data_IF_517353934398
#
_entry.id   IF_517353934398
#
_cell.length_a   1.000
_cell.length_b   1.000
_cell.length_c   1.000
_cell.angle_alpha   90.00
_cell.angle_beta   90.00
_cell.angle_gamma   90.00
#
_symmetry.space_group_name_H-M   'P 1'
#
loop_
_entity.id
_entity.type
_entity.pdbx_description
1 polymer ?
#
# COMPACT_ATOMS: atom_id res chain seq x y z
N UNK A 1 2.00 -16.58 4.66
CA UNK A 1 2.17 -16.48 3.14
C UNK A 1 2.52 -15.21 2.63
N UNK A 2 4.05 -15.19 2.20
CA UNK A 2 4.96 -13.86 2.17
C UNK A 2 4.31 -14.04 0.26
N UNK A 3 3.24 -13.06 0.21
CA UNK A 3 3.16 -13.21 -1.00
C UNK A 3 3.62 -12.73 -2.30
N UNK A 4 4.50 -11.58 -1.61
CA UNK A 4 5.53 -11.40 -2.62
C UNK A 4 6.88 -12.15 -3.13
N UNK A 5 7.30 -13.13 -2.40
CA UNK A 5 8.03 -14.29 -2.98
C UNK A 5 7.76 -15.37 -4.06
N UNK A 6 5.92 -14.95 -3.56
CA UNK A 6 5.44 -16.06 -4.62
C UNK A 6 4.95 -15.55 -5.57
N UNK A 7 4.88 -14.22 -6.11
CA UNK A 7 4.48 -13.65 -7.86
C UNK A 7 5.71 -13.60 -8.74
N UNK A 8 7.07 -13.67 -7.95
CA UNK A 8 8.34 -14.27 -9.04
C UNK A 8 8.03 -15.84 -9.47
N UNK A 9 7.51 -16.46 -8.69
CA UNK A 9 7.22 -18.04 -9.19
C UNK A 9 6.16 -17.90 -9.91
N UNK A 10 5.10 -17.00 -10.13
CA UNK A 10 4.16 -16.99 -10.39
C UNK A 10 4.28 -15.90 -12.31
N UNK A 11 5.11 -15.48 -12.23
CA UNK A 11 5.61 -14.77 -13.15
C UNK A 11 6.68 -15.76 -14.31
N UNK A 12 7.28 -16.61 -13.16
CA UNK A 12 8.29 -17.74 -14.07
C UNK A 12 7.43 -19.02 -14.23
N UNK A 13 6.59 -18.86 -14.42
CA UNK A 13 5.83 -20.56 -14.55
C UNK A 13 5.07 -19.74 -15.91
N UNK A 14 4.82 -18.79 -16.49
CA UNK A 14 4.40 -18.18 -17.30
C UNK A 14 5.13 -18.38 -18.61
N UNK A 15 4.90 -19.43 -19.75
CA UNK A 15 5.79 -19.70 -20.56
C UNK A 15 5.98 -18.47 -21.87
N UNK A 16 4.84 -17.43 -21.64
CA UNK A 16 4.95 -16.07 -22.55
C UNK A 16 5.53 -15.38 -21.95
N UNK A 17 6.31 -14.79 -21.01
CA UNK A 17 7.30 -13.79 -20.11
C UNK A 17 8.61 -14.73 -20.11
N UNK A 18 9.69 -13.74 -21.06
CA UNK A 18 10.95 -13.95 -21.11
C UNK A 18 11.62 -13.39 -20.14
N UNK A 19 11.32 -12.24 -19.56
CA UNK A 19 11.75 -11.14 -18.50
C UNK A 19 10.89 -11.08 -17.78
N UNK A 20 11.67 -10.83 -16.17
CA UNK A 20 11.20 -10.29 -15.08
C UNK A 20 11.85 -9.48 -14.45
N UNK A 21 11.48 -8.08 -13.98
CA UNK A 21 12.07 -7.38 -13.32
C UNK A 21 11.33 -6.78 -11.77
N UNK A 22 11.88 -6.81 -10.96
CA UNK A 22 11.80 -6.70 -9.49
C UNK A 22 12.26 -5.32 -9.07
N UNK A 23 11.59 -3.89 -8.56
CA UNK A 23 12.17 -3.15 -8.06
C UNK A 23 11.54 -3.32 -6.66
N UNK A 24 12.54 -3.01 -5.64
CA UNK A 24 11.82 -3.24 -4.03
C UNK A 24 12.72 -2.06 -3.25
N UNK A 25 12.09 -0.86 -2.77
CA UNK A 25 12.26 -0.18 -2.24
C UNK A 25 11.49 0.15 -0.64
N UNK A 26 12.27 0.23 0.34
CA UNK A 26 12.00 0.67 2.01
C UNK A 26 11.73 2.64 1.42
N UNK A 27 10.14 2.73 2.50
CA UNK A 27 9.85 4.03 3.00
C UNK A 27 9.28 3.87 3.98
N UNK A 28 9.55 5.05 4.99
CA UNK A 28 8.45 5.61 5.91
C UNK A 28 7.57 6.33 5.27
N UNK A 29 6.18 6.11 5.95
CA UNK A 29 5.31 6.55 5.32
C UNK A 29 5.30 8.01 6.34
N UNK A 30 4.84 8.96 5.72
CA UNK A 30 4.20 10.20 6.55
C UNK A 30 5.88 11.36 6.57
N UNK A 31 5.47 12.70 7.72
CA UNK A 31 6.39 13.53 7.26
C UNK A 31 7.50 12.97 7.78
N UNK A 32 7.94 11.59 8.37
CA UNK A 32 9.23 11.07 9.13
C UNK A 32 10.10 10.45 7.72
N UNK A 33 9.08 10.45 6.67
CA UNK A 33 9.80 9.72 5.58
C UNK A 33 10.16 10.79 4.34
N UNK A 34 10.45 12.15 4.70
CA UNK A 34 10.92 13.21 4.07
C UNK A 34 9.29 13.34 2.88
N UNK A 35 9.68 13.78 1.67
CA UNK A 35 8.62 14.35 0.67
C UNK A 35 8.08 13.27 0.15
N UNK A 36 8.62 11.93 0.26
CA UNK A 36 8.12 10.77 -0.45
C UNK A 36 7.49 10.14 0.62
N UNK A 37 7.95 10.20 1.94
CA UNK A 37 6.79 9.63 3.12
C UNK A 37 5.33 10.52 2.61
N UNK A 38 5.60 11.50 2.40
CA UNK A 38 4.10 12.42 2.27
C UNK A 38 3.61 12.15 1.48
N UNK A 39 3.88 11.79 0.28
CA UNK A 39 3.13 11.75 -1.13
C UNK A 39 2.76 10.13 -0.37
N UNK A 40 2.93 8.97 0.10
CA UNK A 40 2.45 7.40 0.33
C UNK A 40 1.57 8.45 1.10
N UNK A 41 1.71 8.74 2.45
CA UNK A 41 0.83 9.12 3.31
C UNK A 41 -0.82 10.08 2.65
N UNK A 42 -0.23 10.76 1.78
CA UNK A 42 -1.34 11.66 0.84
C UNK A 42 -2.12 10.55 -0.25
N UNK A 43 -1.67 9.51 -0.47
CA UNK A 43 -2.33 8.42 -1.25
C UNK A 43 -3.04 7.39 -0.31
N UNK A 44 -2.62 6.54 0.56
CA UNK A 44 -3.15 6.27 1.70
C UNK A 44 -4.35 6.56 2.35
N UNK A 45 -4.71 7.53 3.06
CA UNK A 45 -5.32 8.74 3.23
C UNK A 45 -6.81 8.75 2.30
N UNK A 46 -5.93 9.51 0.92
CA UNK A 46 -7.18 9.41 0.07
C UNK A 46 -7.93 8.50 -0.71
N UNK A 47 -7.29 6.78 -0.42
CA UNK A 47 -7.85 5.64 -0.63
C UNK A 47 -8.42 5.46 0.55
N UNK A 48 -8.33 5.46 2.13
CA UNK A 48 -9.38 5.23 2.53
C UNK A 48 -10.75 5.83 2.99
N UNK A 49 -10.57 7.27 2.66
CA UNK A 49 -11.52 8.41 2.27
C UNK A 49 -12.67 8.31 1.13
N UNK A 50 -12.26 7.08 0.41
CA UNK A 50 -13.17 5.89 -0.53
C UNK A 50 -14.68 5.70 0.02
N UNK A 51 -15.61 6.18 -0.78
CA UNK A 51 -16.60 4.91 -0.33
C UNK A 51 -16.49 3.66 -0.47
N UNK A 52 -16.17 3.13 -1.34
CA UNK A 52 -15.36 1.80 -1.17
C UNK A 52 -14.96 1.07 0.11
N UNK A 53 -13.66 2.27 0.76
CA UNK A 53 -12.75 1.73 1.14
C UNK A 53 -13.58 1.78 2.64
N UNK A 54 -14.32 3.07 2.95
CA UNK A 54 -15.47 3.33 4.46
C UNK A 54 -15.94 2.16 4.34
N UNK A 55 -16.73 1.64 3.32
CA UNK A 55 -17.57 0.51 3.41
C UNK A 55 -16.95 -0.88 4.07
N UNK A 56 -16.14 -1.07 3.29
CA UNK A 56 -15.06 -2.56 3.13
C UNK A 56 -14.58 -2.60 4.58
N UNK A 57 -13.70 -1.22 5.14
CA UNK A 57 -13.24 -1.29 5.76
C UNK A 57 -13.18 -1.14 7.05
N UNK A 58 -15.28 -0.18 7.14
CA UNK A 58 -15.47 0.06 8.82
C UNK A 58 -16.33 -1.21 8.86
N UNK A 59 -16.47 -2.23 7.79
CA UNK A 59 -17.00 -2.86 8.17
C UNK A 59 -16.36 -4.53 8.86
N UNK A 60 -15.39 -4.50 8.00
CA UNK A 60 -14.20 -5.06 8.48
C UNK A 60 -13.51 -5.19 10.07
N UNK A 61 -13.36 -3.94 10.71
CA UNK A 61 -13.21 -3.47 11.55
C UNK A 61 -14.04 -3.12 12.58
N UNK A 62 -15.01 -3.70 12.89
CA UNK A 62 -16.68 -3.59 13.43
C UNK A 62 -16.79 -2.30 14.23
N UNK A 63 -16.79 -1.13 13.00
CA UNK A 63 -17.07 0.46 13.96
C UNK A 63 -17.95 0.66 12.78
N UNK A 64 -18.89 1.88 13.14
CA UNK A 64 -19.36 3.00 12.02
C UNK A 64 -18.42 3.63 10.62
N UNK A 65 -18.97 4.07 9.27
CA UNK A 65 -18.41 4.79 8.79
C UNK A 65 -18.15 5.85 9.39
N UNK A 66 -18.61 6.71 10.12
CA UNK A 66 -18.39 7.84 10.70
C UNK A 66 -16.94 7.49 11.02
N UNK A 67 -17.23 6.69 12.20
CA UNK A 67 -15.59 6.26 12.80
C UNK A 67 -14.77 6.64 12.59
N UNK A 68 -14.84 5.40 11.14
CA UNK A 68 -13.14 4.89 10.38
C UNK A 68 -13.03 6.33 9.65
N UNK A 69 -14.16 7.02 9.03
CA UNK A 69 -13.88 8.26 8.32
C UNK A 69 -12.92 9.26 9.38
N UNK A 70 -13.61 9.46 10.43
CA UNK A 70 -12.75 10.09 11.13
C UNK A 70 -11.40 9.89 11.66
N UNK A 71 -11.05 8.27 12.27
CA UNK A 71 -10.16 7.97 12.27
C UNK A 71 -9.08 7.80 10.78
N UNK A 72 -9.41 7.79 9.48
CA UNK A 72 -8.48 7.91 8.57
C UNK A 72 -7.76 9.07 8.20
N UNK A 73 -8.82 10.58 8.66
CA UNK A 73 -8.38 11.71 8.14
C UNK A 73 -7.91 12.47 9.64
N UNK A 74 -7.86 11.94 10.83
CA UNK A 74 -7.40 12.52 11.63
C UNK A 74 -6.13 11.38 12.87
N UNK A 75 -7.15 10.68 13.24
CA UNK A 75 -6.33 9.91 14.25
C UNK A 75 -4.87 8.66 13.07
N UNK A 76 -5.01 8.42 11.93
CA UNK A 76 -3.83 8.06 11.01
C UNK A 76 -2.74 8.73 10.88
N UNK A 77 -3.25 10.13 10.45
CA UNK A 77 -2.28 11.50 10.09
C UNK A 77 -1.39 11.73 11.30
N UNK A 78 -1.77 11.58 12.30
CA UNK A 78 -1.13 11.77 13.90
C UNK A 78 -0.25 10.95 14.52
N UNK A 79 -1.09 9.39 13.80
CA UNK A 79 0.08 8.36 14.06
C UNK A 79 1.39 8.45 13.15
N UNK A 80 1.24 8.93 12.01
CA UNK A 80 2.05 8.97 11.15
C UNK A 80 3.40 10.39 11.35
N UNK A 81 3.19 10.81 12.14
CA UNK A 81 4.16 11.67 12.93
C UNK A 81 4.61 11.52 13.96
N UNK A 82 3.88 10.26 14.70
CA UNK A 82 4.19 10.49 15.92
C UNK A 82 5.30 9.29 15.85
N UNK A 83 5.19 7.88 14.78
CA UNK A 83 5.65 6.75 14.13
C UNK A 83 6.73 7.04 12.94
N UNK A 84 7.22 5.65 12.75
CA UNK A 84 8.03 5.67 11.99
C UNK A 84 7.31 4.34 10.56
N UNK A 85 6.62 3.97 10.22
CA UNK A 85 5.54 2.98 10.03
C UNK A 85 6.41 2.87 8.55
N UNK A 86 7.21 1.55 8.60
CA UNK A 86 7.94 1.59 7.34
C UNK A 86 6.90 0.45 6.46
N UNK A 87 6.98 0.84 5.24
CA UNK A 87 6.43 -0.08 3.95
C UNK A 87 7.89 -0.28 3.00
N UNK A 88 7.58 -1.74 2.64
CA UNK A 88 8.01 -2.21 1.15
C UNK A 88 6.98 -2.06 0.09
N UNK A 89 7.56 -1.47 -0.83
CA UNK A 89 6.96 -1.11 -2.40
C UNK A 89 8.02 -2.06 -2.95
N UNK A 90 7.11 -3.18 -3.62
CA UNK A 90 7.77 -3.96 -4.41
C UNK A 90 6.82 -3.77 -6.01
N UNK A 91 7.69 -3.41 -7.03
CA UNK A 91 7.12 -3.20 -8.07
C UNK A 91 7.66 -4.09 -8.96
N UNK A 92 6.72 -4.99 -9.60
CA UNK A 92 6.82 -6.26 -10.88
C UNK A 92 6.61 -5.62 -12.30
N UNK A 93 7.59 -5.86 -13.22
CA UNK A 93 7.28 -5.15 -14.71
C UNK A 93 7.49 -6.92 -15.42
N UNK A 94 7.36 -7.36 -16.08
CA UNK A 94 7.52 -8.38 -17.32
C UNK A 94 7.42 -8.12 -18.72
N UNK A 95 8.50 -8.48 -19.50
CA UNK A 95 8.37 -8.56 -21.10
C UNK A 95 7.65 -9.72 -21.53
N UNK A 96 6.97 -9.63 -22.28
CA UNK A 96 6.03 -10.90 -22.87
C UNK A 96 6.84 -11.11 -24.51
N UNK A 97 6.86 -12.62 -24.45
CA UNK A 97 7.47 -13.07 -25.98
C UNK A 97 6.23 -12.21 -27.00
N UNK A 98 7.02 -11.83 -28.00
CA UNK A 98 6.13 -10.85 -29.52
C UNK A 98 5.48 -12.21 -30.00
#
# INVERSE_FOLDING_TARGET
MNLSCNLDSIFESHSNITKIHRDERKTIIGPNGDKIGIVYQNIFVSFCTTEMAIDSLSNELGISKENFKYMAENDIIEEFKQTKPEINYIRFWTQKNL
#
